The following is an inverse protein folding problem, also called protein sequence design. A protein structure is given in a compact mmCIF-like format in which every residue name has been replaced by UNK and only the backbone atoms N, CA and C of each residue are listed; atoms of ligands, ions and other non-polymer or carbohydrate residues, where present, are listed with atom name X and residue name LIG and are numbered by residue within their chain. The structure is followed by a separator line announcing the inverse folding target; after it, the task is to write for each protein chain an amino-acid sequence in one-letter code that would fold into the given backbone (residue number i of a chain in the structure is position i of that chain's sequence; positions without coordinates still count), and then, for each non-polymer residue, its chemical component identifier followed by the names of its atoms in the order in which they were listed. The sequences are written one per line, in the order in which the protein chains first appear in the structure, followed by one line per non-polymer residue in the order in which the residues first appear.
data_IF_559951917827
#
_entry.id   IF_559951917827
#
_cell.length_a   1.000
_cell.length_b   1.000
_cell.length_c   1.000
_cell.angle_alpha   90.00
_cell.angle_beta   90.00
_cell.angle_gamma   90.00
#
_symmetry.space_group_name_H-M   'P 1'
#
loop_
_entity.id
_entity.type
_entity.pdbx_description
1 polymer ?
#
# COMPACT_ATOMS: atom_id res chain seq x y z
N UNK A 1 -3.43 -6.24 65.34
CA UNK A 1 -1.64 -5.91 65.66
C UNK A 1 -1.45 -7.39 65.96
N UNK A 2 -0.23 -6.98 64.74
CA UNK A 2 0.49 -8.48 64.62
C UNK A 2 -0.09 -9.72 64.28
N UNK A 3 0.75 -10.40 63.72
CA UNK A 3 1.91 -10.39 63.11
C UNK A 3 2.38 -10.98 61.98
N UNK A 4 3.15 -11.06 60.83
CA UNK A 4 3.78 -11.81 59.52
C UNK A 4 4.67 -12.24 60.17
N UNK A 5 4.85 -13.87 60.23
CA UNK A 5 6.25 -14.77 60.83
C UNK A 5 6.34 -15.62 58.90
N UNK A 6 7.29 -15.33 58.33
CA UNK A 6 7.08 -15.79 56.98
C UNK A 6 8.15 -17.42 57.23
N UNK A 7 7.60 -18.80 56.66
CA UNK A 7 8.49 -20.08 57.16
C UNK A 7 9.57 -20.47 56.49
N UNK A 8 10.49 -19.55 55.99
CA UNK A 8 11.88 -19.68 55.15
C UNK A 8 13.18 -19.69 56.08
N UNK A 9 13.23 -19.85 57.81
CA UNK A 9 14.06 -20.62 58.16
C UNK A 9 14.38 -21.97 58.87
N UNK A 10 14.86 -22.48 57.49
CA UNK A 10 15.23 -24.59 57.73
C UNK A 10 15.73 -24.69 56.98
N UNK A 11 16.56 -24.95 57.54
CA UNK A 11 17.94 -24.94 56.55
C UNK A 11 17.96 -26.50 56.22
N UNK A 12 19.16 -26.44 54.84
CA UNK A 12 19.09 -27.93 54.02
C UNK A 12 20.41 -29.07 54.89
N UNK A 13 19.60 -30.22 54.17
CA UNK A 13 20.42 -31.47 55.08
C UNK A 13 19.96 -32.31 53.12
N UNK A 14 21.28 -32.65 52.43
CA UNK A 14 21.13 -33.11 51.25
C UNK A 14 21.01 -35.11 51.96
N UNK A 15 20.40 -35.80 51.19
CA UNK A 15 20.27 -37.12 51.45
C UNK A 15 20.71 -37.98 50.04
N UNK A 16 22.08 -38.49 49.50
CA UNK A 16 22.13 -39.31 48.49
C UNK A 16 21.34 -40.82 48.08
N UNK A 17 20.75 -41.41 47.53
CA UNK A 17 20.74 -42.61 47.15
C UNK A 17 19.95 -43.26 46.71
N UNK A 18 19.61 -43.83 45.79
CA UNK A 18 18.96 -45.24 45.76
C UNK A 18 17.57 -45.43 44.73
N UNK A 19 18.27 -45.67 43.16
CA UNK A 19 18.00 -46.14 42.09
C UNK A 19 16.31 -46.88 41.97
N UNK A 20 15.44 -46.11 41.23
CA UNK A 20 14.51 -46.40 40.46
C UNK A 20 14.38 -46.20 38.94
N UNK A 21 14.81 -47.11 38.06
CA UNK A 21 15.14 -46.78 36.66
C UNK A 21 13.67 -46.77 35.75
N UNK A 22 13.34 -45.66 35.58
CA UNK A 22 12.17 -45.29 34.39
C UNK A 22 12.63 -44.63 33.14
N UNK A 23 13.16 -44.88 32.40
CA UNK A 23 13.60 -44.74 31.33
C UNK A 23 11.92 -43.71 30.67
N UNK A 24 11.85 -42.36 30.37
CA UNK A 24 10.28 -42.00 29.96
C UNK A 24 10.99 -40.34 29.41
N UNK A 25 11.12 -40.80 27.72
CA UNK A 25 11.88 -39.58 27.66
C UNK A 25 10.99 -38.19 27.29
N UNK A 26 10.86 -37.35 28.05
CA UNK A 26 9.77 -36.22 28.22
C UNK A 26 10.85 -35.70 28.44
N UNK A 27 12.34 -35.45 28.01
CA UNK A 27 12.93 -34.08 28.40
C UNK A 27 13.83 -33.66 26.57
N UNK A 28 12.65 -34.09 25.71
CA UNK A 28 12.96 -33.54 24.38
C UNK A 28 11.97 -33.11 23.51
N UNK A 29 10.43 -32.84 24.67
CA UNK A 29 9.56 -32.26 24.00
C UNK A 29 9.19 -30.75 24.33
N UNK A 30 9.85 -29.95 24.70
CA UNK A 30 9.58 -28.51 25.29
C UNK A 30 10.60 -27.48 24.80
N UNK A 31 11.79 -27.90 24.01
CA UNK A 31 12.42 -27.14 23.67
C UNK A 31 12.34 -26.72 22.17
N UNK A 32 11.42 -27.03 21.45
CA UNK A 32 11.08 -26.65 20.48
C UNK A 32 9.78 -25.68 20.01
N UNK A 33 9.21 -25.86 20.90
CA UNK A 33 8.31 -24.81 20.98
C UNK A 33 8.82 -23.20 21.22
N UNK A 34 9.77 -23.18 21.94
CA UNK A 34 10.19 -21.57 22.26
C UNK A 34 11.10 -21.08 20.88
N UNK A 35 11.04 -21.17 19.98
CA UNK A 35 11.78 -20.57 18.28
C UNK A 35 10.60 -20.45 17.06
N UNK A 36 9.79 -20.43 17.43
CA UNK A 36 8.74 -19.68 16.25
C UNK A 36 7.62 -18.67 17.33
N UNK A 37 8.19 -17.49 17.43
CA UNK A 37 7.13 -16.28 17.14
C UNK A 37 7.85 -15.18 15.95
N UNK A 38 7.82 -15.66 15.01
CA UNK A 38 8.34 -14.14 13.57
C UNK A 38 8.31 -14.35 12.68
N UNK A 39 6.86 -15.53 12.30
CA UNK A 39 7.13 -15.80 10.76
C UNK A 39 5.58 -16.53 10.87
N UNK A 40 4.61 -15.53 11.12
CA UNK A 40 3.27 -15.61 10.12
C UNK A 40 3.41 -14.57 9.19
N UNK A 41 4.03 -15.26 8.39
CA UNK A 41 4.56 -15.05 6.88
C UNK A 41 3.10 -14.90 6.39
N UNK A 42 2.46 -13.41 5.48
CA UNK A 42 1.88 -13.41 4.71
C UNK A 42 2.34 -14.59 3.55
N UNK A 43 1.31 -15.42 3.62
CA UNK A 43 1.08 -16.68 2.08
C UNK A 43 0.86 -15.72 0.85
N UNK A 44 2.04 -15.05 0.60
CA UNK A 44 2.23 -14.77 -0.88
C UNK A 44 2.10 -15.69 -1.50
N UNK A 45 1.70 -16.58 -2.03
CA UNK A 45 1.62 -17.66 -2.99
C UNK A 45 2.04 -17.07 -4.24
N UNK A 46 3.53 -16.90 -4.60
CA UNK A 46 4.01 -16.45 -6.01
C UNK A 46 4.45 -17.17 -6.90
N UNK A 47 3.00 -17.28 -7.84
CA UNK A 47 3.16 -17.82 -9.25
C UNK A 47 4.25 -17.54 -10.12
N UNK A 48 5.69 -17.89 -10.23
CA UNK A 48 6.37 -17.50 -11.19
C UNK A 48 5.92 -17.56 -12.78
N UNK A 49 5.81 -16.30 -13.58
CA UNK A 49 5.40 -16.57 -14.93
C UNK A 49 6.83 -15.18 -15.13
N UNK A 50 8.16 -16.20 -15.43
CA UNK A 50 8.92 -15.50 -16.50
C UNK A 50 9.67 -14.61 -15.49
N UNK A 51 10.79 -15.03 -14.83
CA UNK A 51 11.98 -14.07 -14.30
C UNK A 51 11.58 -12.90 -13.03
N UNK A 52 10.44 -12.91 -12.88
CA UNK A 52 9.94 -11.74 -11.37
C UNK A 52 8.87 -12.56 -10.65
N UNK A 53 8.95 -12.18 -9.35
CA UNK A 53 8.41 -12.65 -8.35
C UNK A 53 7.21 -11.76 -8.48
N UNK A 54 5.90 -12.37 -8.70
CA UNK A 54 4.48 -11.42 -8.81
C UNK A 54 4.03 -11.71 -7.34
N UNK A 55 3.60 -10.95 -6.15
CA UNK A 55 3.25 -11.56 -4.90
C UNK A 55 1.74 -10.81 -5.12
N UNK A 56 0.32 -11.43 -4.71
CA UNK A 56 -0.88 -11.44 -5.02
C UNK A 56 -1.29 -10.36 -4.32
N UNK A 57 -1.89 -9.57 -4.94
CA UNK A 57 -2.42 -7.79 -4.75
C UNK A 57 -2.03 -7.05 -5.89
N UNK A 58 -1.51 -7.67 -7.28
CA UNK A 58 -0.30 -6.79 -7.94
C UNK A 58 -0.93 -7.49 -9.41
N UNK A 59 -1.89 -6.97 -9.76
CA UNK A 59 -2.46 -6.74 -11.16
C UNK A 59 -1.76 -5.40 -11.59
N UNK A 60 -0.78 -5.05 -12.43
CA UNK A 60 -0.63 -3.56 -12.77
C UNK A 60 -0.55 -4.25 -13.98
N UNK A 61 -1.44 -3.86 -15.38
CA UNK A 61 -1.32 -3.35 -16.37
C UNK A 61 -1.03 -2.23 -16.89
N UNK A 62 0.20 -2.04 -17.65
CA UNK A 62 0.29 -0.54 -17.49
C UNK A 62 0.46 -0.74 -19.21
N UNK A 63 0.22 0.61 -19.78
CA UNK A 63 0.46 0.67 -21.09
C UNK A 63 0.81 2.09 -20.76
N UNK A 64 1.36 2.74 -20.75
CA UNK A 64 2.21 4.40 -20.65
C UNK A 64 2.38 4.11 -21.98
N UNK A 65 2.10 5.13 -22.87
CA UNK A 65 2.66 4.47 -24.55
C UNK A 65 3.95 5.65 -24.47
N UNK A 66 4.46 6.72 -23.34
CA UNK A 66 5.24 7.90 -23.39
C UNK A 66 6.32 7.35 -22.86
N UNK A 67 6.55 5.89 -21.73
CA UNK A 67 7.61 4.94 -21.50
C UNK A 67 7.49 3.68 -21.45
N UNK A 68 8.49 2.85 -21.41
CA UNK A 68 8.53 1.65 -21.55
C UNK A 68 8.26 0.61 -20.61
N UNK A 69 8.04 1.20 -19.15
CA UNK A 69 9.30 1.26 -18.10
C UNK A 69 8.55 1.98 -16.49
N UNK A 70 7.06 2.18 -16.57
CA UNK A 70 6.96 2.51 -15.11
C UNK A 70 6.48 1.67 -14.08
N UNK A 71 6.67 2.02 -12.73
CA UNK A 71 6.22 0.71 -11.72
C UNK A 71 4.81 1.48 -11.06
N UNK A 72 4.31 1.02 -10.44
CA UNK A 72 2.53 1.26 -9.78
C UNK A 72 2.68 0.71 -8.17
N UNK A 73 2.23 1.84 -7.32
CA UNK A 73 2.20 1.13 -6.06
C UNK A 73 1.32 2.13 -5.39
N UNK A 74 0.62 1.15 -4.44
CA UNK A 74 -0.84 1.99 -3.79
C UNK A 74 -0.32 1.48 -2.41
N UNK A 75 -0.75 2.69 -1.94
CA UNK A 75 -0.71 2.99 -0.71
C UNK A 75 -2.03 2.37 0.46
N UNK A 76 -1.94 2.28 1.08
CA UNK A 76 -3.21 1.86 1.72
C UNK A 76 -2.94 2.58 3.87
N UNK A 77 -3.74 2.82 4.07
CA UNK A 77 -3.91 3.03 5.58
C UNK A 77 -4.98 2.37 6.51
N UNK A 78 -4.30 1.71 7.58
CA UNK A 78 -5.74 1.48 8.60
C UNK A 78 -6.29 2.72 8.88
N UNK A 79 -7.97 2.82 8.90
CA UNK A 79 -8.89 3.67 9.41
C UNK A 79 -9.23 3.01 10.63
N UNK A 80 -8.51 3.42 12.07
CA UNK A 80 -9.10 3.08 13.61
C UNK A 80 -9.68 3.70 13.72
N UNK A 81 -10.55 2.96 14.49
CA UNK A 81 -12.01 2.83 15.02
C UNK A 81 -13.13 3.23 14.52
N UNK A 82 -13.24 2.60 13.53
CA UNK A 82 -14.81 2.99 12.31
C UNK A 82 -16.00 2.64 13.44
N UNK A 83 -16.75 3.60 13.06
CA UNK A 83 -18.11 3.43 13.53
C UNK A 83 -18.85 2.02 13.04
N UNK A 84 -19.68 1.56 13.51
CA UNK A 84 -20.64 0.95 13.04
C UNK A 84 -21.75 1.12 11.49
N UNK A 85 -21.18 1.73 11.79
CA UNK A 85 -22.08 3.61 10.30
C UNK A 85 -21.24 4.10 9.51
N UNK A 86 -19.62 3.47 9.64
CA UNK A 86 -18.69 3.69 8.50
C UNK A 86 -18.54 2.88 7.54
N UNK A 87 -18.64 2.74 6.37
CA UNK A 87 -18.37 2.19 4.89
C UNK A 87 -16.86 1.90 5.08
N UNK A 88 -15.91 1.95 5.95
CA UNK A 88 -14.65 2.26 6.35
C UNK A 88 -14.29 0.93 7.70
N UNK A 89 -15.33 0.29 7.95
CA UNK A 89 -15.41 -0.45 9.11
C UNK A 89 -14.70 -2.01 8.87
N UNK A 90 -13.25 -2.06 9.54
CA UNK A 90 -12.87 -3.51 9.40
C UNK A 90 -11.93 -3.72 7.94
N UNK A 91 -11.39 -3.01 7.32
CA UNK A 91 -10.37 -2.82 5.90
C UNK A 91 -9.15 -1.89 5.93
N UNK A 92 -8.02 -2.30 5.57
CA UNK A 92 -7.65 -1.11 4.64
C UNK A 92 -7.32 -0.36 3.49
N UNK A 93 -7.93 0.98 3.73
CA UNK A 93 -8.43 1.54 2.41
C UNK A 93 -7.00 2.35 1.35
N UNK A 94 -7.69 2.29 0.67
CA UNK A 94 -6.96 2.76 -0.49
C UNK A 94 -6.47 4.55 -0.33
N UNK A 95 -5.43 5.35 -0.32
CA UNK A 95 -5.09 6.56 0.22
C UNK A 95 -4.58 6.79 -1.32
N UNK A 96 -3.39 6.21 -1.39
CA UNK A 96 -2.29 7.00 -2.69
C UNK A 96 -2.31 5.87 -3.85
N UNK A 97 -2.19 6.36 -4.91
CA UNK A 97 -1.68 5.49 -6.16
C UNK A 97 -0.28 6.24 -6.54
N UNK A 98 0.87 5.51 -6.56
CA UNK A 98 1.98 6.45 -7.11
C UNK A 98 2.23 5.72 -8.46
N UNK A 99 2.48 6.36 -9.49
CA UNK A 99 3.57 5.94 -10.47
C UNK A 99 4.89 6.34 -10.22
N UNK A 100 6.05 5.42 -10.28
CA UNK A 100 7.00 6.15 -9.38
C UNK A 100 8.18 5.45 -11.19
N UNK A 101 9.47 5.86 -11.15
CA UNK A 101 10.10 5.99 -12.47
C UNK A 101 9.32 6.46 -14.14
N UNK A 102 8.80 7.28 -14.11
CA UNK A 102 8.16 8.36 -15.18
C UNK A 102 9.03 8.75 -15.68
N UNK A 103 9.14 8.46 -16.97
CA UNK A 103 10.30 9.31 -18.15
C UNK A 103 9.48 10.87 -18.21
N UNK A 104 9.20 11.44 -17.72
CA UNK A 104 8.38 12.72 -17.15
C UNK A 104 9.03 13.85 -18.77
N UNK A 105 10.44 13.51 -19.33
CA UNK A 105 10.41 14.27 -20.64
C UNK A 105 10.01 13.63 -21.45
N UNK A 106 10.02 12.24 -22.06
CA UNK A 106 8.94 11.43 -23.07
C UNK A 106 7.63 12.04 -22.73
N UNK A 107 6.80 11.96 -21.52
CA UNK A 107 5.63 11.53 -21.22
C UNK A 107 5.37 13.48 -21.30
N UNK A 108 6.17 14.16 -21.34
CA UNK A 108 5.93 15.46 -21.11
C UNK A 108 4.79 16.31 -21.71
N UNK A 109 3.60 16.58 -21.42
CA UNK A 109 2.60 17.21 -22.69
C UNK A 109 1.53 16.18 -22.30
N UNK A 110 1.81 15.53 -22.46
CA UNK A 110 0.67 13.87 -22.44
C UNK A 110 -0.31 14.06 -20.47
N UNK A 111 -1.62 13.43 -20.98
CA UNK A 111 -2.32 12.97 -19.64
C UNK A 111 -2.08 11.60 -19.04
N UNK A 112 -2.10 11.63 -17.48
CA UNK A 112 -1.55 10.22 -17.29
C UNK A 112 -2.80 10.17 -16.32
N UNK A 113 -3.23 8.71 -16.83
CA UNK A 113 -4.84 8.10 -16.43
C UNK A 113 -4.33 7.12 -15.47
N UNK A 114 -5.44 7.23 -13.95
CA UNK A 114 -5.33 5.98 -13.22
C UNK A 114 -6.40 5.42 -13.28
N UNK A 115 -6.47 4.29 -13.15
CA UNK A 115 -7.81 3.56 -12.53
C UNK A 115 -7.61 2.26 -11.82
N UNK A 116 -8.40 1.80 -10.91
CA UNK A 116 -8.78 0.69 -10.33
C UNK A 116 -10.00 0.20 -10.67
N UNK A 117 -9.62 -1.83 -10.73
CA UNK A 117 -10.33 -2.49 -11.52
C UNK A 117 -10.79 -3.50 -10.22
N UNK A 118 -11.61 -3.87 -9.90
CA UNK A 118 -11.96 -4.79 -9.21
C UNK A 118 -12.17 -6.10 -9.93
N UNK A 119 -11.75 -7.39 -8.45
CA UNK A 119 -11.57 -8.79 -8.92
C UNK A 119 -13.23 -9.47 -10.16
N UNK A 120 -14.12 -8.34 -10.36
CA UNK A 120 -15.26 -8.77 -11.39
C UNK A 120 -14.91 -8.18 -12.37
N UNK A 121 -13.75 -7.28 -12.83
CA UNK A 121 -12.57 -6.82 -13.72
C UNK A 121 -13.66 -5.34 -14.34
N UNK A 122 -14.44 -4.65 -13.33
CA UNK A 122 -14.76 -3.41 -13.14
C UNK A 122 -14.43 -2.16 -12.67
N UNK A 123 -14.41 -0.91 -13.05
CA UNK A 123 -13.87 0.32 -12.29
C UNK A 123 -14.51 0.40 -11.00
N UNK A 124 -13.15 1.10 -10.62
CA UNK A 124 -14.06 1.37 -8.97
C UNK A 124 -13.95 2.96 -8.66
N UNK A 125 -14.89 3.26 -8.41
CA UNK A 125 -15.62 4.91 -7.97
C UNK A 125 -14.37 5.16 -7.02
N UNK A 126 -13.76 6.28 -7.76
CA UNK A 126 -12.90 6.98 -6.67
C UNK A 126 -12.87 8.46 -6.61
N UNK A 127 -14.09 8.52 -6.91
CA UNK A 127 -14.55 10.65 -6.69
C UNK A 127 -15.80 10.08 -5.84
N UNK A 128 -16.20 11.65 -5.53
CA UNK A 128 -18.01 11.86 -5.36
C UNK A 128 -18.84 11.08 -5.83
N UNK A 129 -18.49 11.21 -6.59
CA UNK A 129 -19.57 10.71 -7.72
C UNK A 129 -19.18 9.20 -8.20
N UNK A 130 -20.31 8.46 -8.30
CA UNK A 130 -20.08 7.00 -8.70
C UNK A 130 -19.76 6.77 -10.01
N UNK A 131 -19.75 7.60 -10.67
CA UNK A 131 -19.15 7.45 -12.05
C UNK A 131 -17.85 7.80 -12.19
N UNK A 132 -16.94 8.42 -11.17
CA UNK A 132 -15.76 8.92 -11.67
C UNK A 132 -14.83 7.98 -11.18
N UNK A 133 -14.45 7.59 -12.47
CA UNK A 133 -13.82 5.94 -11.98
C UNK A 133 -12.10 5.57 -12.38
N UNK A 134 -11.43 7.43 -12.94
CA UNK A 134 -10.36 7.94 -13.69
C UNK A 134 -10.03 9.29 -12.88
N UNK A 135 -8.46 8.86 -12.10
CA UNK A 135 -7.97 10.33 -11.80
C UNK A 135 -6.98 10.51 -13.17
N UNK A 136 -6.97 11.94 -13.45
CA UNK A 136 -6.25 12.06 -14.55
C UNK A 136 -5.20 13.41 -13.82
N UNK A 137 -3.82 13.59 -14.45
CA UNK A 137 -2.73 14.32 -14.53
C UNK A 137 -2.36 15.02 -15.70
N UNK A 138 -2.30 16.31 -16.14
CA UNK A 138 -1.80 16.13 -17.06
C UNK A 138 0.33 16.58 -16.68
N UNK A 139 1.04 15.98 -17.21
CA UNK A 139 2.58 16.25 -16.94
C UNK A 139 3.10 17.19 -17.39
N UNK A 140 3.53 17.93 -16.91
CA UNK A 140 3.81 19.74 -17.38
C UNK A 140 4.95 19.93 -18.47
N UNK A 141 4.57 20.88 -19.35
CA UNK A 141 5.34 21.09 -20.52
C UNK A 141 5.65 22.23 -20.37
N UNK A 142 6.86 22.95 -20.49
CA UNK A 142 8.14 22.18 -20.12
C UNK A 142 8.43 21.42 -18.22
N UNK A 143 8.77 20.49 -18.19
CA UNK A 143 9.00 19.54 -17.20
C UNK A 143 9.16 20.22 -16.00
N UNK A 144 9.15 20.19 -14.89
CA UNK A 144 9.10 21.18 -13.83
C UNK A 144 10.69 20.81 -13.22
N UNK A 145 10.93 21.86 -12.80
CA UNK A 145 13.03 21.75 -12.10
C UNK A 145 12.52 21.68 -10.22
N UNK A 146 11.47 21.18 -9.61
CA UNK A 146 11.61 21.08 -8.63
C UNK A 146 9.91 20.35 -8.37
N UNK A 147 9.74 19.54 -7.29
CA UNK A 147 8.36 19.14 -6.97
C UNK A 147 7.38 20.15 -6.72
N UNK A 148 5.94 19.80 -7.85
CA UNK A 148 4.90 20.40 -7.72
C UNK A 148 3.83 19.26 -7.44
N UNK A 149 2.60 20.15 -7.05
CA UNK A 149 1.55 19.34 -6.85
C UNK A 149 0.23 20.44 -7.11
N UNK A 150 -0.96 19.83 -7.10
CA UNK A 150 -2.20 20.55 -7.22
C UNK A 150 -2.35 21.86 -6.59
N UNK A 151 -1.85 21.99 -4.97
CA UNK A 151 -2.33 22.43 -4.32
C UNK A 151 -1.61 24.11 -4.24
N UNK A 152 -0.40 23.68 -4.72
CA UNK A 152 0.40 24.93 -5.08
C UNK A 152 0.02 25.53 -6.82
N UNK A 153 -1.06 24.86 -7.37
CA UNK A 153 -1.33 25.24 -8.56
C UNK A 153 -0.34 24.66 -9.96
N UNK A 154 1.04 23.94 -9.53
CA UNK A 154 1.48 23.22 -10.55
C UNK A 154 1.16 22.10 -11.67
N UNK A 155 -0.02 21.41 -11.01
CA UNK A 155 -0.34 20.11 -11.77
C UNK A 155 -2.18 20.29 -12.19
N UNK A 156 -2.57 20.40 -13.32
CA UNK A 156 -4.02 19.81 -13.27
C UNK A 156 -4.24 18.48 -12.62
N UNK A 157 -5.26 18.05 -11.95
CA UNK A 157 -5.83 17.23 -11.66
C UNK A 157 -7.46 17.40 -11.99
N UNK A 158 -8.24 15.89 -12.81
CA UNK A 158 -9.31 16.02 -12.63
C UNK A 158 -9.82 14.28 -12.63
N UNK A 159 -11.23 14.56 -12.16
CA UNK A 159 -12.31 13.17 -12.18
C UNK A 159 -12.58 13.59 -13.83
N UNK A 160 -12.61 11.73 -14.31
CA UNK A 160 -13.16 11.37 -15.23
C UNK A 160 -14.21 10.10 -15.24
N UNK A 161 -15.22 9.97 -16.11
CA UNK A 161 -16.00 8.58 -16.12
C UNK A 161 -15.29 7.51 -17.34
N UNK A 162 -15.55 6.40 -16.82
CA UNK A 162 -14.55 5.35 -17.42
C UNK A 162 -14.11 5.50 -18.39
N UNK A 163 -15.13 6.19 -19.69
CA UNK A 163 -15.24 6.50 -21.39
C UNK A 163 -14.01 7.75 -21.47
N UNK A 164 -13.65 8.34 -20.51
CA UNK A 164 -13.06 9.66 -20.68
C UNK A 164 -13.49 10.91 -20.22
N UNK A 165 -14.85 10.82 -19.97
CA UNK A 165 -15.80 12.08 -20.17
C UNK A 165 -15.44 12.66 -18.79
N UNK A 166 -15.32 14.36 -19.26
CA UNK A 166 -15.16 15.06 -17.91
C UNK A 166 -16.45 15.13 -16.52
N UNK A 167 -15.91 15.41 -15.48
CA UNK A 167 -16.72 14.86 -14.39
C UNK A 167 -16.89 16.71 -13.74
N UNK A 168 -17.88 17.24 -13.40
CA UNK A 168 -18.43 18.05 -12.98
C UNK A 168 -18.56 17.85 -11.28
N UNK A 169 -17.85 18.32 -10.29
CA UNK A 169 -18.17 18.19 -8.74
C UNK A 169 -16.56 18.48 -7.45
N UNK A 170 -16.89 18.60 -6.51
CA UNK A 170 -15.88 18.50 -5.49
C UNK A 170 -15.00 17.38 -6.12
N UNK A 171 -13.47 18.08 -6.68
CA UNK A 171 -12.25 17.07 -6.49
C UNK A 171 -11.75 17.17 -5.11
N UNK A 172 -11.82 15.50 -4.63
CA UNK A 172 -11.82 14.88 -2.95
C UNK A 172 -10.65 14.10 -3.83
N UNK A 173 -9.79 14.76 -4.45
CA UNK A 173 -8.39 13.78 -4.86
C UNK A 173 -7.26 15.04 -4.49
N UNK A 174 -5.86 14.91 -4.46
CA UNK A 174 -4.78 16.03 -4.91
C UNK A 174 -3.35 15.04 -5.41
N UNK A 175 -2.73 15.64 -6.23
CA UNK A 175 -1.38 14.92 -7.08
C UNK A 175 -0.38 15.54 -7.25
N UNK A 176 1.15 14.88 -6.61
CA UNK A 176 2.30 15.60 -6.94
C UNK A 176 3.02 14.74 -7.73
N UNK A 177 3.92 15.70 -8.29
CA UNK A 177 5.08 15.24 -9.15
C UNK A 177 5.78 15.98 -8.64
N UNK A 178 6.80 14.49 -8.25
CA UNK A 178 8.45 14.67 -7.57
C UNK A 178 9.89 14.00 -8.46
N UNK A 179 10.13 15.29 -8.74
CA UNK A 179 11.27 15.21 -9.31
C UNK A 179 12.15 15.48 -8.42
N UNK A 180 12.80 14.75 -7.40
CA UNK A 180 13.66 15.30 -6.47
C UNK A 180 13.35 14.38 -5.08
N UNK A 181 14.46 13.55 -4.70
CA UNK A 181 14.13 12.99 -3.24
C UNK A 181 14.27 11.64 -3.78
N UNK A 182 13.55 10.51 -3.33
CA UNK A 182 13.87 9.12 -3.33
C UNK A 182 12.22 8.85 -3.74
N UNK A 183 12.33 7.78 -5.05
CA UNK A 183 10.84 7.08 -5.83
C UNK A 183 10.72 5.99 -4.45
N UNK A 184 8.85 6.34 -4.47
CA UNK A 184 8.51 5.72 -3.73
C UNK A 184 8.62 3.91 -4.17
N UNK A 185 8.85 3.72 -5.01
CA UNK A 185 8.61 2.14 -5.26
C UNK A 185 9.91 1.40 -4.82
N UNK A 186 11.00 1.95 -5.44
CA UNK A 186 12.36 1.45 -5.16
C UNK A 186 13.53 1.85 -4.32
N UNK A 187 13.44 3.60 -3.77
CA UNK A 187 14.34 4.31 -3.23
C UNK A 187 15.01 4.91 -4.14
N UNK A 188 14.94 5.00 -5.49
CA UNK A 188 15.88 5.23 -6.24
C UNK A 188 16.01 7.05 -6.14
N UNK A 189 17.13 7.63 -6.68
CA UNK A 189 16.97 9.37 -6.69
C UNK A 189 15.94 9.27 -7.70
N UNK A 190 15.28 10.82 -8.10
CA UNK A 190 14.82 11.11 -8.78
C UNK A 190 15.38 12.07 -9.08
N UNK A 191 14.90 12.63 -10.27
CA UNK A 191 15.08 13.71 -10.86
C UNK A 191 14.15 14.52 -11.89
N UNK A 192 14.83 15.64 -12.64
CA UNK A 192 13.53 16.04 -13.87
C UNK A 192 13.38 15.37 -15.25
N UNK A 193 14.28 14.28 -15.29
CA UNK A 193 13.97 13.02 -16.24
C UNK A 193 13.69 11.69 -15.52
N UNK A 194 13.20 11.52 -14.57
CA UNK A 194 12.24 10.36 -13.97
C UNK A 194 12.24 10.64 -12.66
N UNK A 195 10.54 10.93 -12.44
CA UNK A 195 9.89 11.48 -11.51
C UNK A 195 8.88 10.23 -11.07
N UNK A 196 8.25 10.73 -10.24
CA UNK A 196 7.17 9.97 -9.44
C UNK A 196 6.17 11.04 -9.36
N UNK A 197 4.64 10.01 -9.52
CA UNK A 197 3.85 10.66 -9.73
C UNK A 197 2.57 10.55 -8.90
N UNK A 198 2.34 11.10 -8.01
CA UNK A 198 1.16 10.54 -6.50
C UNK A 198 0.20 10.86 -6.50
N UNK A 199 -0.86 10.35 -6.87
CA UNK A 199 -2.28 10.95 -6.57
C UNK A 199 -2.59 10.26 -5.38
N UNK A 200 -3.33 11.19 -4.68
CA UNK A 200 -3.97 11.04 -3.24
C UNK A 200 -5.56 11.03 -3.35
N UNK A 201 -5.78 9.84 -2.77
CA UNK A 201 -7.44 9.40 -3.09
C UNK A 201 -8.03 10.70 -1.45
N UNK A 202 -9.23 11.31 -1.70
CA UNK A 202 -9.81 11.84 -0.97
C UNK A 202 -8.90 11.75 0.75
N UNK A 203 -7.79 12.90 0.69
CA UNK A 203 -6.84 13.13 1.48
C UNK A 203 -7.28 13.63 2.73
N UNK A 204 -8.79 14.14 3.03
CA UNK A 204 -9.21 14.35 4.14
C UNK A 204 -9.56 13.05 4.93
N UNK A 205 -10.25 12.47 4.03
CA UNK A 205 -10.84 10.95 4.27
C UNK A 205 -12.09 10.59 5.09
N UNK A 206 -13.06 11.58 4.54
CA UNK A 206 -14.26 11.98 4.96
C UNK A 206 -15.49 11.55 3.60
N UNK A 207 -15.36 10.94 2.58
CA UNK A 207 -16.27 10.84 1.31
C UNK A 207 -15.64 9.72 0.92
N UNK A 208 -14.90 9.41 -0.05
CA UNK A 208 -14.67 8.16 -0.62
C UNK A 208 -13.29 7.41 0.24
N UNK A 209 -14.07 6.23 0.03
CA UNK A 209 -13.52 4.94 0.85
C UNK A 209 -13.20 3.47 0.19
N UNK A 210 -12.36 3.15 -0.04
CA UNK A 210 -12.22 1.69 -1.10
C UNK A 210 -11.72 1.15 -0.10
N UNK A 211 -12.01 -0.21 -0.44
CA UNK A 211 -11.72 -0.96 0.29
C UNK A 211 -10.02 -1.83 -0.89
N UNK A 212 -8.99 -1.99 0.00
CA UNK A 212 -8.00 -2.47 -0.49
C UNK A 212 -7.85 -3.82 -1.26
N UNK A 213 -8.84 -4.72 -0.30
CA UNK A 213 -8.65 -5.99 -0.62
C UNK A 213 -9.85 -6.21 -2.04
N UNK A 214 -10.95 -5.13 -2.00
CA UNK A 214 -11.37 -5.30 -3.81
C UNK A 214 -11.02 -5.28 -4.75
N UNK A 215 -9.99 -4.01 -4.98
CA UNK A 215 -8.39 -3.86 -5.63
C UNK A 215 -7.67 -4.97 -6.16
N UNK A 216 -8.05 -5.26 -7.49
CA UNK A 216 -7.00 -6.79 -8.19
C UNK A 216 -5.99 -5.97 -8.81
N UNK A 217 -6.53 -5.16 -9.69
CA UNK A 217 -5.60 -4.15 -10.36
C UNK A 217 -5.36 -2.79 -10.70
N UNK A 218 -4.43 -2.22 -10.55
CA UNK A 218 -4.25 -0.55 -11.25
C UNK A 218 -3.95 -0.74 -12.79
N UNK A 219 -4.28 0.38 -13.50
CA UNK A 219 -3.82 -0.13 -14.75
C UNK A 219 -3.59 1.94 -15.13
N UNK A 220 -2.44 1.98 -15.76
CA UNK A 220 -1.75 3.04 -16.08
C UNK A 220 -1.98 3.56 -17.63
N UNK A 221 -2.30 4.54 -18.01
CA UNK A 221 -2.77 4.72 -19.39
C UNK A 221 -2.05 6.35 -19.84
N UNK A 222 -1.41 6.25 -20.82
CA UNK A 222 -1.47 8.22 -21.16
C UNK A 222 -2.36 7.97 -22.62
N UNK A 223 -2.51 9.38 -22.60
CA UNK A 223 -3.47 9.99 -23.72
C UNK A 223 -2.71 11.38 -24.32
N UNK A 224 -2.21 11.95 -25.05
CA UNK A 224 -2.37 13.31 -25.57
C UNK A 224 -3.74 13.92 -25.58
#
# INVERSE_FOLDING_TARGET
MAGLDSPLSGRVTSGFGGAGRYKSKIIFGVALVAVVPFMLSTFAASVTVGNGSLVFGQGSQQAVACDQQVYVAMGEEWHSAPTPQDSSAGFFRVRAVTISNLDLQACAGNKLRVRLINGTSQEIPIGSDPTATVLQVVIPNPVPQGNISTEGGGVALSYLTGIGGGISGALLASATVNVSGTSVYDGSTLSGTSGDITFYIDPAATTVNIDGQLVRRTTVETVQ
#
